data_IF_986362269162
#
_entry.id   IF_986362269162
#
_cell.length_a   1.000
_cell.length_b   1.000
_cell.length_c   1.000
_cell.angle_alpha   90.00
_cell.angle_beta   90.00
_cell.angle_gamma   90.00
#
_symmetry.space_group_name_H-M   'P 1'
#
loop_
_entity.id
_entity.type
_entity.pdbx_description
1 polymer ?
#
# COMPACT_ATOMS: atom_id res chain seq x y z
N UNK A 1 10.70 14.88 65.63
CA UNK A 1 10.14 16.00 64.82
C UNK A 1 9.14 16.03 63.89
N UNK A 2 8.07 16.95 64.05
CA UNK A 2 7.06 17.68 63.33
C UNK A 2 7.16 18.00 61.74
N UNK A 3 6.33 17.78 60.88
CA UNK A 3 5.67 18.45 59.72
C UNK A 3 5.18 17.75 59.28
N UNK A 4 3.57 17.37 58.76
CA UNK A 4 2.79 18.65 58.84
C UNK A 4 2.83 19.51 57.34
N UNK A 5 1.76 19.42 57.09
CA UNK A 5 1.26 20.28 55.80
C UNK A 5 1.33 20.09 54.08
N UNK A 6 0.34 19.81 53.38
CA UNK A 6 -1.31 20.01 52.97
C UNK A 6 -1.58 19.80 51.79
N UNK A 7 -2.82 19.11 51.88
CA UNK A 7 -3.93 18.89 50.46
C UNK A 7 -3.86 20.32 49.87
N UNK A 8 -3.91 19.66 48.86
CA UNK A 8 -4.54 20.42 47.69
C UNK A 8 -5.64 19.78 46.91
N UNK A 9 -6.92 19.43 46.83
CA UNK A 9 -7.80 19.23 46.08
C UNK A 9 -8.17 20.66 45.53
N UNK A 10 -8.19 20.21 44.23
CA UNK A 10 -8.81 21.31 43.19
C UNK A 10 -10.09 20.06 42.45
N UNK A 11 -11.00 20.38 43.04
CA UNK A 11 -12.37 19.47 41.85
C UNK A 11 -13.17 21.04 40.72
N UNK A 12 -12.99 20.86 39.60
CA UNK A 12 -13.91 21.38 38.45
C UNK A 12 -13.76 21.32 37.56
N UNK A 13 -14.15 20.58 36.27
CA UNK A 13 -16.06 20.85 36.21
C UNK A 13 -16.35 21.72 34.34
N UNK A 14 -16.37 20.93 34.02
CA UNK A 14 -17.67 21.68 32.96
C UNK A 14 -16.63 22.47 32.04
N UNK A 15 -16.49 21.97 30.69
CA UNK A 15 -17.20 22.40 29.71
C UNK A 15 -17.18 21.47 28.34
N UNK A 16 -18.41 20.77 27.72
CA UNK A 16 -18.96 20.45 26.54
C UNK A 16 -19.08 21.48 25.69
N UNK A 17 -18.63 22.02 24.66
CA UNK A 17 -19.22 22.86 23.56
C UNK A 17 -18.23 23.48 22.54
N UNK A 18 -18.54 23.35 21.25
CA UNK A 18 -18.00 24.28 20.35
C UNK A 18 -16.69 24.46 19.75
N UNK A 19 -16.61 23.24 18.76
CA UNK A 19 -16.12 24.36 17.17
C UNK A 19 -16.85 23.66 16.70
N UNK A 20 -17.73 24.62 15.31
CA UNK A 20 -18.51 24.33 14.23
C UNK A 20 -17.57 23.59 12.85
N UNK A 21 -18.29 23.04 12.19
CA UNK A 21 -18.51 23.25 10.95
C UNK A 21 -17.37 23.29 9.65
N UNK A 22 -17.12 21.87 8.98
CA UNK A 22 -17.55 22.59 7.68
C UNK A 22 -17.99 20.80 6.87
N UNK A 23 -18.68 21.06 6.18
CA UNK A 23 -19.65 20.21 5.64
C UNK A 23 -19.28 20.03 4.25
N UNK A 24 -19.62 18.73 3.02
CA UNK A 24 -19.84 18.23 2.37
C UNK A 24 -18.28 17.14 1.82
N UNK A 25 -18.80 15.89 1.51
CA UNK A 25 -20.01 15.48 0.55
C UNK A 25 -20.29 14.17 0.43
N UNK A 26 -21.00 13.23 1.13
CA UNK A 26 -21.20 11.90 0.92
C UNK A 26 -22.17 11.81 0.58
N UNK A 27 -21.75 11.49 -0.87
CA UNK A 27 -23.38 11.22 -2.32
C UNK A 27 -23.54 9.72 -1.64
N UNK A 28 -25.17 10.21 -0.39
CA UNK A 28 -25.94 9.08 -0.58
C UNK A 28 -27.24 8.85 -1.84
N UNK A 29 -26.76 7.95 -2.63
CA UNK A 29 -27.97 7.61 -3.68
C UNK A 29 -28.46 7.22 -2.63
N UNK A 30 -30.31 7.76 -2.98
CA UNK A 30 -31.49 7.02 -2.56
C UNK A 30 -32.32 6.71 -3.91
N UNK A 31 -32.99 5.56 -3.47
CA UNK A 31 -33.87 5.13 -4.55
C UNK A 31 -35.33 5.51 -4.26
N UNK A 32 -36.07 5.92 -4.55
CA UNK A 32 -37.70 6.28 -4.53
C UNK A 32 -38.02 5.47 -5.65
N UNK A 33 -38.78 4.58 -5.51
CA UNK A 33 -39.54 4.16 -6.53
C UNK A 33 -41.30 4.68 -6.79
N UNK A 34 -41.18 5.29 -8.05
CA UNK A 34 -42.47 6.29 -8.16
C UNK A 34 -43.01 5.43 -9.76
N UNK A 35 -44.66 4.91 -9.56
CA UNK A 35 -44.50 4.51 -10.65
C UNK A 35 -45.62 5.74 -11.51
N UNK A 36 -44.98 5.96 -12.57
CA UNK A 36 -46.23 6.49 -13.40
C UNK A 36 -46.18 7.40 -14.48
N UNK A 37 -45.83 6.86 -16.09
CA UNK A 37 -46.41 7.23 -17.19
C UNK A 37 -44.94 7.95 -18.26
N UNK A 38 -45.26 6.96 -19.57
CA UNK A 38 -44.77 7.03 -20.79
C UNK A 38 -44.28 8.36 -21.14
N UNK A 39 -43.06 8.85 -21.44
CA UNK A 39 -42.57 9.42 -22.80
C UNK A 39 -41.35 9.02 -22.80
N UNK A 40 -40.56 8.72 -23.82
CA UNK A 40 -39.97 8.26 -24.53
C UNK A 40 -38.61 9.42 -25.29
N UNK A 41 -37.91 10.14 -24.37
CA UNK A 41 -37.03 11.06 -24.94
C UNK A 41 -35.40 10.32 -24.67
N UNK A 42 -35.08 10.14 -26.34
CA UNK A 42 -33.39 9.54 -26.30
C UNK A 42 -32.29 10.93 -26.53
N UNK A 43 -32.17 10.77 -25.26
CA UNK A 43 -30.74 11.95 -24.63
C UNK A 43 -29.24 11.00 -25.19
N UNK A 44 -28.86 11.63 -26.32
CA UNK A 44 -27.65 11.42 -26.50
C UNK A 44 -26.70 11.20 -25.43
N UNK A 45 -25.73 9.99 -25.61
CA UNK A 45 -24.97 9.75 -24.96
C UNK A 45 -23.76 10.82 -24.32
N UNK A 46 -24.04 11.65 -23.49
CA UNK A 46 -22.55 12.69 -23.24
C UNK A 46 -21.22 11.89 -22.89
N UNK A 47 -20.71 12.26 -23.92
CA UNK A 47 -19.26 11.91 -24.27
C UNK A 47 -18.17 12.28 -22.90
N UNK A 48 -17.85 11.21 -22.03
CA UNK A 48 -17.23 10.85 -20.66
C UNK A 48 -15.83 11.77 -21.19
N UNK A 49 -15.97 12.48 -21.06
CA UNK A 49 -14.05 12.73 -20.67
C UNK A 49 -12.94 11.82 -20.10
N UNK A 50 -12.58 10.98 -20.47
CA UNK A 50 -11.83 9.93 -19.32
C UNK A 50 -10.22 11.06 -19.38
N UNK A 51 -10.43 11.82 -18.00
CA UNK A 51 -9.46 12.44 -17.66
C UNK A 51 -8.55 11.10 -17.64
N UNK A 52 -7.38 11.23 -17.77
CA UNK A 52 -6.06 10.35 -17.84
C UNK A 52 -5.46 10.62 -16.53
N UNK A 53 -5.80 9.75 -15.08
CA UNK A 53 -5.33 9.65 -13.72
C UNK A 53 -4.15 9.63 -13.91
N UNK A 54 -3.44 10.41 -13.57
CA UNK A 54 -1.95 10.31 -13.81
C UNK A 54 -1.70 9.11 -12.67
N UNK A 55 -0.59 8.48 -13.63
CA UNK A 55 -0.03 6.88 -12.94
C UNK A 55 0.58 7.38 -11.74
N UNK A 56 -0.03 6.06 -10.77
CA UNK A 56 -0.27 6.28 -9.19
C UNK A 56 1.17 6.12 -8.80
N UNK A 57 3.02 6.11 -8.95
CA UNK A 57 3.74 6.43 -8.84
C UNK A 57 4.00 8.11 -8.88
N UNK A 58 3.80 9.04 -9.71
CA UNK A 58 3.30 10.44 -9.91
C UNK A 58 2.75 11.07 -8.49
N UNK A 59 1.87 10.33 -7.91
CA UNK A 59 1.09 10.60 -6.78
C UNK A 59 2.27 10.97 -5.51
N UNK A 60 2.99 10.86 -5.55
CA UNK A 60 4.04 11.27 -4.13
C UNK A 60 5.57 11.23 -5.33
N UNK A 61 5.67 12.01 -5.93
CA UNK A 61 7.12 12.57 -6.72
C UNK A 61 8.33 13.00 -6.13
N UNK A 62 7.68 13.59 -5.37
CA UNK A 62 8.41 14.54 -4.51
C UNK A 62 9.04 13.53 -2.70
N UNK A 63 8.96 12.48 -2.82
CA UNK A 63 9.42 11.69 -1.66
C UNK A 63 10.60 11.68 -1.36
N UNK A 64 10.89 11.98 0.11
CA UNK A 64 12.12 11.93 0.14
C UNK A 64 12.07 10.82 1.99
N UNK A 65 12.48 10.25 1.76
CA UNK A 65 12.70 8.74 2.65
C UNK A 65 13.90 9.34 3.53
N UNK A 66 13.14 9.20 5.17
CA UNK A 66 13.87 9.23 6.29
C UNK A 66 15.07 8.12 6.29
N UNK A 67 15.14 6.83 5.93
CA UNK A 67 15.83 5.93 5.42
C UNK A 67 16.84 5.68 4.80
N UNK A 68 18.14 5.04 4.44
CA UNK A 68 18.45 4.29 3.63
C UNK A 68 17.95 2.78 3.58
N UNK A 69 18.04 1.76 1.94
CA UNK A 69 17.71 0.99 1.81
C UNK A 69 18.99 0.03 1.11
N UNK A 70 19.01 -1.04 1.64
CA UNK A 70 19.44 -2.00 0.74
C UNK A 70 19.32 -3.48 0.87
N UNK A 71 19.22 -4.15 -0.52
CA UNK A 71 18.49 -5.33 -0.01
C UNK A 71 19.65 -6.15 0.31
N UNK A 72 19.54 -7.62 1.14
CA UNK A 72 20.21 -8.24 1.93
C UNK A 72 20.04 -9.70 0.82
N UNK A 73 20.74 -10.44 1.19
CA UNK A 73 20.94 -11.89 0.32
C UNK A 73 20.84 -12.70 1.67
N UNK A 74 20.82 -13.12 2.88
CA UNK A 74 20.53 -13.73 3.84
C UNK A 74 19.26 -14.23 4.31
N UNK A 75 18.93 -15.53 3.44
CA UNK A 75 17.63 -15.84 3.54
C UNK A 75 17.10 -16.29 4.66
N UNK A 76 18.00 -16.29 5.90
CA UNK A 76 17.90 -16.93 7.42
C UNK A 76 16.93 -15.40 8.09
N UNK A 77 17.65 -14.16 7.60
CA UNK A 77 16.09 -12.97 7.88
C UNK A 77 15.06 -13.43 7.92
N UNK A 78 14.78 -14.31 7.08
CA UNK A 78 13.41 -14.56 6.40
C UNK A 78 12.21 -14.90 7.86
N UNK A 79 12.81 -15.90 8.78
CA UNK A 79 12.74 -16.47 9.91
C UNK A 79 12.23 -15.24 10.46
N UNK A 80 11.12 -15.12 11.21
CA UNK A 80 10.49 -13.93 12.34
C UNK A 80 10.40 -12.97 11.64
N UNK A 81 10.44 -12.66 10.05
CA UNK A 81 9.32 -11.92 10.06
C UNK A 81 7.69 -12.14 9.80
N UNK A 82 6.76 -11.34 9.50
CA UNK A 82 5.61 -11.46 9.81
C UNK A 82 4.72 -10.49 8.44
N UNK A 83 3.59 -10.12 7.99
CA UNK A 83 2.79 -9.22 7.37
C UNK A 83 2.53 -8.26 8.40
N UNK A 84 2.73 -7.03 7.73
CA UNK A 84 2.77 -6.16 8.21
C UNK A 84 1.62 -4.72 7.91
N UNK A 85 2.05 -4.56 6.63
CA UNK A 85 1.41 -3.70 5.64
C UNK A 85 0.91 -4.26 3.98
N UNK A 86 0.02 -4.52 3.87
CA UNK A 86 -0.36 -4.49 2.66
C UNK A 86 -0.61 -3.24 1.46
N UNK A 87 -0.27 -3.72 -0.03
CA UNK A 87 -0.23 -2.41 -0.74
C UNK A 87 -1.44 -1.66 -0.99
N UNK A 88 -2.03 -0.43 -0.81
CA UNK A 88 -3.22 0.28 -0.89
C UNK A 88 -3.65 -0.06 -2.44
N UNK A 89 -3.14 -0.73 -3.05
CA UNK A 89 -3.23 -0.65 -4.72
C UNK A 89 -4.46 -1.70 -4.83
N UNK A 90 -5.34 -0.81 -6.17
CA UNK A 90 -6.89 -0.90 -6.21
C UNK A 90 -6.56 -2.33 -7.03
N UNK A 91 -5.66 -2.91 -7.87
CA UNK A 91 -6.15 -3.90 -8.69
C UNK A 91 -4.44 -4.64 -8.72
N UNK A 92 -4.77 -5.64 -9.60
CA UNK A 92 -3.78 -6.49 -10.66
C UNK A 92 -2.29 -5.33 -11.55
N UNK A 93 -2.97 -4.14 -11.76
CA UNK A 93 -1.97 -3.22 -12.59
C UNK A 93 -0.95 -2.85 -11.34
N UNK A 94 -1.70 -2.05 -10.32
CA UNK A 94 -0.99 -1.92 -9.09
C UNK A 94 0.28 -2.81 -8.30
N UNK A 95 0.30 -4.49 -8.34
CA UNK A 95 0.44 -5.81 -7.75
C UNK A 95 1.93 -5.41 -9.23
N UNK A 96 1.95 -5.13 -10.62
CA UNK A 96 2.65 -4.82 -11.51
C UNK A 96 3.72 -3.69 -10.90
N UNK A 97 2.82 -2.44 -10.69
CA UNK A 97 3.83 -0.98 -10.45
C UNK A 97 4.25 -1.22 -9.07
N UNK A 98 3.97 -2.46 -7.98
CA UNK A 98 5.32 -2.43 -6.49
C UNK A 98 6.09 -3.18 -7.25
N UNK A 99 6.09 -4.20 -7.50
CA UNK A 99 6.77 -5.01 -8.39
C UNK A 99 7.90 -4.15 -9.20
N UNK A 100 7.46 -3.84 -9.98
CA UNK A 100 8.05 -2.82 -10.93
C UNK A 100 9.40 -2.15 -10.02
N UNK A 101 8.52 -1.34 -9.27
CA UNK A 101 9.47 -0.31 -8.86
C UNK A 101 10.35 -1.16 -7.34
N UNK A 102 10.16 -2.16 -6.84
CA UNK A 102 10.55 -3.14 -6.17
C UNK A 102 11.92 -3.60 -7.08
N UNK A 103 11.91 -3.85 -8.57
CA UNK A 103 12.94 -3.76 -9.17
C UNK A 103 14.05 -3.24 -9.78
N UNK A 104 13.53 -1.61 -9.60
CA UNK A 104 14.26 -0.28 -9.80
C UNK A 104 15.26 -0.29 -8.57
N UNK A 105 14.11 -0.44 -7.24
CA UNK A 105 15.14 0.12 -6.27
C UNK A 105 16.27 -1.06 -5.83
N UNK A 106 15.91 -2.61 -6.40
CA UNK A 106 16.91 -3.90 -5.69
C UNK A 106 17.14 -4.46 -6.52
N UNK A 107 16.81 -4.73 -7.60
CA UNK A 107 17.03 -5.63 -8.73
C UNK A 107 16.43 -6.81 -8.31
N UNK A 108 16.71 -8.11 -9.02
CA UNK A 108 16.08 -9.16 -8.85
C UNK A 108 16.04 -9.65 -7.77
N UNK A 109 14.59 -10.42 -6.81
CA UNK A 109 14.24 -10.73 -5.76
C UNK A 109 15.50 -11.66 -5.07
N UNK A 110 14.96 -11.86 -4.07
CA UNK A 110 16.39 -13.10 -3.59
C UNK A 110 15.46 -14.19 -3.72
N UNK A 111 13.88 -14.72 -3.87
CA UNK A 111 13.36 -15.75 -3.81
C UNK A 111 12.39 -15.45 -5.04
N UNK A 112 11.96 -16.15 -6.02
CA UNK A 112 11.17 -15.95 -7.47
C UNK A 112 10.50 -17.68 -7.51
N UNK A 113 9.35 -17.78 -7.72
CA UNK A 113 8.33 -18.92 -8.17
C UNK A 113 7.75 -18.56 -9.33
N UNK A 114 7.17 -19.65 -10.33
CA UNK A 114 5.72 -19.07 -10.75
C UNK A 114 4.51 -19.23 -10.12
N UNK A 115 4.74 -20.01 -8.76
CA UNK A 115 3.35 -20.07 -8.03
C UNK A 115 3.08 -18.43 -7.43
N UNK A 116 1.62 -18.00 -7.72
CA UNK A 116 1.20 -16.56 -7.20
C UNK A 116 0.93 -16.75 -5.74
N UNK A 117 1.04 -17.76 -5.14
CA UNK A 117 1.07 -17.41 -3.61
C UNK A 117 2.48 -17.01 -2.91
N UNK A 118 3.44 -17.17 -3.75
CA UNK A 118 4.53 -17.29 -3.48
C UNK A 118 5.73 -16.78 -4.63
N UNK A 119 5.67 -15.31 -5.34
CA UNK A 119 5.92 -15.31 -6.23
C UNK A 119 6.91 -14.62 -5.84
N UNK A 120 7.49 -13.82 -5.17
CA UNK A 120 9.10 -13.62 -5.05
C UNK A 120 9.04 -13.39 -3.40
N UNK A 121 10.13 -13.11 -2.89
CA UNK A 121 10.74 -12.90 -1.66
C UNK A 121 11.69 -11.26 -1.81
N UNK A 122 11.57 -9.99 -1.45
CA UNK A 122 13.01 -9.43 -1.15
C UNK A 122 13.38 -9.68 0.53
N UNK A 123 14.59 -9.30 1.12
CA UNK A 123 14.97 -9.09 2.76
C UNK A 123 15.70 -7.83 2.05
N UNK A 124 15.18 -6.46 3.00
CA UNK A 124 15.66 -5.22 2.68
C UNK A 124 15.65 -4.57 3.93
N UNK A 125 17.13 -3.97 4.31
CA UNK A 125 17.50 -3.53 4.86
C UNK A 125 17.28 -2.25 5.38
N UNK A 126 16.68 -1.46 6.12
CA UNK A 126 16.78 -0.02 6.44
C UNK A 126 17.55 0.51 7.58
N UNK A 127 18.21 1.63 7.23
CA UNK A 127 18.88 2.06 8.21
C UNK A 127 18.31 3.94 8.33
N UNK A 128 18.59 4.56 9.48
CA UNK A 128 18.94 5.40 9.73
C UNK A 128 20.15 6.58 10.26
N UNK A 129 19.94 7.62 9.97
CA UNK A 129 21.08 8.75 9.92
C UNK A 129 22.30 7.98 11.62
N UNK A 130 21.46 7.82 12.23
CA UNK A 130 21.61 7.38 13.54
C UNK A 130 22.52 6.03 13.93
N UNK A 131 22.28 5.29 12.87
CA UNK A 131 22.72 4.20 12.20
C UNK A 131 22.27 2.72 12.96
N UNK A 132 20.75 3.04 13.34
CA UNK A 132 19.45 2.14 13.93
C UNK A 132 19.16 1.45 12.71
N UNK A 133 18.85 -0.06 12.81
CA UNK A 133 18.89 -0.68 11.57
C UNK A 133 17.13 -1.88 11.52
N UNK A 134 17.06 -1.57 10.71
CA UNK A 134 15.80 -2.90 10.73
C UNK A 134 15.74 -3.85 8.94
N UNK A 135 15.39 -5.03 9.56
CA UNK A 135 14.90 -5.70 8.71
C UNK A 135 13.55 -6.05 8.27
N UNK A 136 13.09 -5.49 7.19
CA UNK A 136 11.61 -5.63 6.46
C UNK A 136 12.24 -6.85 4.96
N UNK A 137 10.85 -7.26 5.40
CA UNK A 137 10.52 -7.91 3.62
C UNK A 137 9.42 -7.43 2.61
N UNK A 138 9.57 -7.65 1.31
CA UNK A 138 8.85 -7.28 0.35
C UNK A 138 8.46 -8.37 -0.39
N UNK A 139 7.16 -8.73 -0.48
CA UNK A 139 6.86 -9.99 -1.20
C UNK A 139 5.62 -9.92 -1.91
N UNK A 140 5.21 -10.75 -2.38
CA UNK A 140 3.59 -11.30 -2.90
C UNK A 140 3.58 -12.57 -2.60
N UNK A 141 2.48 -12.39 -1.68
CA UNK A 141 1.55 -14.00 -1.28
C UNK A 141 0.11 -14.19 -1.80
N UNK A 142 -0.32 -14.88 -0.94
CA UNK A 142 -2.07 -15.29 -1.64
C UNK A 142 -2.96 -13.60 -1.47
N UNK A 143 -2.37 -13.18 -0.83
CA UNK A 143 -3.04 -11.77 -0.93
C UNK A 143 -2.84 -10.71 -1.47
N UNK A 144 -1.76 -10.78 -2.63
CA UNK A 144 -1.26 -9.85 -3.31
C UNK A 144 0.14 -9.32 -2.12
N UNK A 145 0.86 -8.46 -3.24
CA UNK A 145 2.00 -7.89 -2.44
C UNK A 145 1.46 -7.03 -0.98
N UNK A 146 3.06 -7.18 -0.40
CA UNK A 146 2.90 -6.95 1.03
C UNK A 146 4.35 -6.38 1.59
N UNK A 147 4.46 -5.55 2.60
CA UNK A 147 5.53 -5.51 3.31
C UNK A 147 5.77 -6.34 5.05
N UNK A 148 6.68 -6.93 5.12
CA UNK A 148 6.73 -8.13 6.18
C UNK A 148 7.88 -7.00 7.28
N UNK A 149 8.40 -7.73 8.13
CA UNK A 149 9.08 -7.62 9.42
C UNK A 149 8.19 -7.99 10.66
N UNK A 150 9.95 -8.15 11.76
CA UNK A 150 9.26 -8.48 12.86
C UNK A 150 8.51 -7.67 13.80
N UNK A 151 7.26 -7.58 13.83
CA UNK A 151 5.78 -7.52 14.09
C UNK A 151 6.20 -7.06 16.11
N UNK A 152 7.08 -7.99 16.44
CA UNK A 152 7.42 -7.55 17.90
C UNK A 152 8.06 -6.28 18.24
N UNK A 153 9.21 -5.79 17.19
CA UNK A 153 9.28 -4.41 17.29
C UNK A 153 8.41 -3.14 16.98
N UNK A 154 8.08 -2.60 17.46
CA UNK A 154 6.62 -1.13 17.27
C UNK A 154 7.85 -0.51 16.65
N UNK A 155 9.04 -0.11 16.74
CA UNK A 155 9.46 0.75 15.90
C UNK A 155 10.02 0.83 14.59
N UNK A 156 9.40 -0.61 13.94
CA UNK A 156 9.50 -1.40 12.26
C UNK A 156 7.99 -0.62 11.85
N UNK A 157 7.31 -0.19 12.59
CA UNK A 157 5.62 -0.06 11.88
C UNK A 157 6.14 1.04 11.04
N UNK A 158 6.65 2.29 11.29
CA UNK A 158 7.24 4.02 10.89
C UNK A 158 8.46 3.85 8.92
N UNK A 159 9.00 2.57 9.74
CA UNK A 159 9.78 2.33 8.78
C UNK A 159 9.21 1.22 7.77
N UNK A 160 8.42 0.70 8.00
CA UNK A 160 7.31 -0.17 6.98
C UNK A 160 6.76 0.96 6.27
N UNK A 161 6.16 1.87 6.58
CA UNK A 161 5.20 2.97 6.09
C UNK A 161 6.23 3.64 5.00
N UNK A 162 7.31 4.09 5.42
CA UNK A 162 8.37 5.02 4.59
C UNK A 162 9.11 4.07 3.55
N UNK A 163 9.16 2.60 3.81
CA UNK A 163 9.45 2.23 2.36
C UNK A 163 8.30 1.54 1.70
N UNK A 164 6.99 2.08 2.16
CA UNK A 164 5.78 1.82 1.48
C UNK A 164 5.77 2.76 0.33
N UNK A 165 5.85 3.94 0.96
CA UNK A 165 5.71 5.22 0.34
C UNK A 165 7.18 5.78 -0.87
N UNK A 166 8.42 4.82 -0.44
CA UNK A 166 9.59 4.95 -1.31
C UNK A 166 8.70 4.40 -2.93
N UNK A 167 8.69 3.18 -2.13
CA UNK A 167 8.05 2.30 -3.31
C UNK A 167 7.02 2.65 -4.14
N UNK A 168 6.26 3.03 -3.50
CA UNK A 168 4.42 3.73 -4.43
C UNK A 168 5.08 5.12 -4.78
N UNK A 169 6.47 5.95 -5.04
CA UNK A 169 7.08 7.12 -5.46
C UNK A 169 7.96 6.85 -6.75
N UNK A 170 8.10 4.90 -6.58
CA UNK A 170 9.36 4.68 -7.65
C UNK A 170 8.53 5.04 -8.73
N UNK A 171 9.12 5.10 -9.52
CA UNK A 171 8.49 4.32 -11.09
C UNK A 171 8.93 3.66 -11.75
N UNK A 172 9.00 2.67 -12.29
CA UNK A 172 8.95 1.15 -12.12
C UNK A 172 9.67 0.68 -13.52
N UNK A 173 10.68 -0.14 -13.56
CA UNK A 173 11.38 -0.60 -13.98
C UNK A 173 10.27 -1.57 -14.91
N UNK A 174 11.04 -1.75 -15.98
CA UNK A 174 9.83 -2.55 -17.17
C UNK A 174 10.43 -3.92 -16.91
N UNK A 175 9.13 -5.13 -17.15
CA UNK A 175 9.17 -6.35 -16.70
C UNK A 175 8.05 -7.13 -17.05
N UNK A 176 7.92 -8.44 -17.38
CA UNK A 176 6.85 -9.36 -17.44
C UNK A 176 6.77 -10.21 -16.73
N UNK A 177 6.03 -10.67 -16.18
CA UNK A 177 5.69 -11.53 -15.32
C UNK A 177 4.38 -12.82 -15.61
N UNK A 178 5.14 -14.32 -15.39
CA UNK A 178 3.57 -14.95 -15.79
C UNK A 178 3.34 -16.40 -14.30
N UNK A 179 2.66 -15.86 -13.74
CA UNK A 179 2.01 -16.98 -12.40
C UNK A 179 1.06 -17.59 -12.45
N UNK A 180 1.12 -18.90 -11.80
CA UNK A 180 -0.57 -19.52 -11.69
C UNK A 180 -0.68 -19.75 -10.10
N UNK A 181 -2.19 -19.68 -10.22
CA UNK A 181 -2.67 -19.82 -8.66
C UNK A 181 -3.07 -21.45 -9.08
N UNK A 182 -2.48 -22.23 -8.77
CA UNK A 182 -2.44 -23.91 -8.48
C UNK A 182 -4.02 -24.58 -8.13
N UNK A 183 -4.35 -23.83 -6.98
CA UNK A 183 -5.57 -24.12 -6.98
C UNK A 183 -6.88 -23.72 -7.83
N UNK A 184 -6.79 -22.89 -8.42
CA UNK A 184 -7.77 -22.50 -9.34
C UNK A 184 -7.54 -22.84 -10.62
N UNK A 185 -6.40 -22.91 -11.36
CA UNK A 185 -5.97 -23.10 -12.88
C UNK A 185 -5.65 -22.16 -13.59
N UNK A 186 -5.59 -20.91 -12.91
CA UNK A 186 -5.91 -19.00 -13.72
C UNK A 186 -4.56 -19.04 -13.57
N UNK A 187 -4.21 -18.76 -14.32
CA UNK A 187 -2.86 -18.00 -15.22
C UNK A 187 -2.98 -16.16 -15.12
N UNK A 188 -2.11 -15.98 -14.33
CA UNK A 188 -1.59 -14.52 -14.11
C UNK A 188 -0.22 -14.07 -15.17
N UNK A 189 -0.47 -12.99 -16.09
CA UNK A 189 0.09 -12.09 -16.31
C UNK A 189 -0.01 -10.42 -16.04
N UNK A 190 1.53 -10.28 -15.89
CA UNK A 190 1.59 -9.25 -14.98
C UNK A 190 2.97 -8.64 -15.75
N UNK A 191 2.76 -7.23 -15.59
CA UNK A 191 4.26 -6.53 -15.97
C UNK A 191 4.14 -4.71 -16.05
N UNK A 192 5.39 -4.35 -16.77
CA UNK A 192 5.36 -2.92 -17.10
C UNK A 192 6.33 -2.82 -18.39
N UNK A 193 5.84 -1.67 -19.11
CA UNK A 193 6.56 -1.34 -20.24
C UNK A 193 6.00 -0.04 -20.54
N UNK A 194 7.65 0.96 -20.83
CA UNK A 194 7.36 1.92 -20.86
C UNK A 194 6.44 2.86 -19.65
N UNK A 195 6.53 2.91 -18.50
CA UNK A 195 5.55 3.39 -17.34
C UNK A 195 4.53 3.35 -17.53
N UNK A 196 3.87 1.99 -18.11
CA UNK A 196 2.74 1.66 -18.21
C UNK A 196 2.41 0.27 -17.66
N UNK A 197 1.91 0.21 -16.71
CA UNK A 197 1.77 -0.98 -15.97
C UNK A 197 0.52 -1.92 -16.51
N UNK A 198 0.48 -3.07 -16.73
CA UNK A 198 -0.77 -4.03 -17.44
C UNK A 198 -0.58 -5.15 -15.90
N UNK A 199 -2.01 -6.16 -16.49
CA UNK A 199 -2.06 -7.02 -15.43
C UNK A 199 -3.44 -7.71 -16.49
N UNK A 200 -2.76 -9.00 -16.44
CA UNK A 200 -4.37 -9.99 -17.52
C UNK A 200 -4.35 -10.83 -16.46
N UNK A 201 -6.04 -11.94 -16.55
CA UNK A 201 -5.96 -13.11 -15.61
C UNK A 201 -6.79 -13.93 -16.68
N UNK A 202 -6.28 -15.28 -16.90
CA UNK A 202 -6.94 -16.20 -17.86
C UNK A 202 -7.34 -17.79 -16.84
N UNK A 203 -8.10 -18.14 -17.00
CA UNK A 203 -8.88 -19.33 -16.33
C UNK A 203 -8.98 -20.43 -17.66
#
# INVERSE_FOLDING_TARGET
>A
MKFLIALLVIVAGVSAGLYAQHLNKQSSVSYSYSDNDSTFGYTEPQKVSHEEEAPFYLKNKNFTSLYTYKKLKNTDLLIGTSHMLSTSLPDGTGTAQFRGALITLFGAPILQSQNAEQAYDYIIQAQDDNGHQWILTAYEGPSGPAIGGDSTDRTIYPVAKDLLQKIESTQPSSFEEKVYYEDFGNTIVYGCTQNKCYYSEHS
#
